data_IF_169942079460
#
_entry.id   IF_169942079460
#
_cell.length_a   1.000
_cell.length_b   1.000
_cell.length_c   1.000
_cell.angle_alpha   90.00
_cell.angle_beta   90.00
_cell.angle_gamma   90.00
#
_symmetry.space_group_name_H-M   'P 1'
#
loop_
_entity.id
_entity.type
_entity.pdbx_description
1 polymer ?
#
# COMPACT_ATOMS: atom_id res chain seq x y z
N UNK A 1 -18.84 -53.55 7.87
CA UNK A 1 -18.20 -55.16 6.65
C UNK A 1 -17.79 -54.50 6.35
N UNK A 2 -16.14 -54.33 6.21
CA UNK A 2 -15.38 -55.31 6.32
C UNK A 2 -13.78 -54.22 6.80
N UNK A 3 -12.86 -54.79 7.53
CA UNK A 3 -11.97 -54.58 8.44
C UNK A 3 -10.64 -55.03 7.07
N UNK A 4 -9.77 -54.87 7.34
CA UNK A 4 -8.41 -55.69 7.42
C UNK A 4 -7.12 -54.17 7.42
N UNK A 5 -6.24 -54.06 8.28
CA UNK A 5 -5.07 -54.06 9.09
C UNK A 5 -4.20 -55.13 8.04
N UNK A 6 -2.73 -54.53 7.95
CA UNK A 6 -1.67 -55.24 8.72
C UNK A 6 -0.20 -54.88 7.66
N UNK A 7 0.40 -54.37 8.24
CA UNK A 7 1.60 -54.52 9.62
C UNK A 7 2.76 -55.39 9.35
N UNK A 8 4.00 -54.98 9.26
CA UNK A 8 5.36 -55.42 9.86
C UNK A 8 6.56 -56.09 8.28
N UNK A 9 7.37 -55.74 8.69
CA UNK A 9 9.04 -55.64 9.92
C UNK A 9 10.12 -56.01 8.94
N UNK A 10 11.51 -54.84 9.60
CA UNK A 10 12.17 -55.13 10.14
C UNK A 10 13.40 -55.86 10.18
N UNK A 11 14.39 -55.52 10.22
CA UNK A 11 15.69 -56.30 10.94
C UNK A 11 16.84 -57.19 9.22
N UNK A 12 18.00 -57.76 9.07
CA UNK A 12 19.07 -57.40 10.00
C UNK A 12 20.14 -56.93 8.90
N UNK A 13 21.60 -57.22 9.42
CA UNK A 13 22.49 -57.94 10.33
C UNK A 13 23.83 -57.19 10.24
N UNK A 14 24.85 -57.46 10.93
CA UNK A 14 26.41 -56.94 11.13
C UNK A 14 27.27 -58.28 10.95
N UNK A 15 28.06 -58.21 10.46
CA UNK A 15 29.53 -58.66 10.60
C UNK A 15 30.72 -58.08 10.41
N UNK A 16 31.59 -57.88 10.40
CA UNK A 16 32.68 -57.97 12.02
C UNK A 16 34.17 -58.72 11.22
N UNK A 17 35.03 -57.54 11.69
CA UNK A 17 36.97 -57.83 12.30
C UNK A 17 37.79 -58.70 11.25
N UNK A 18 38.64 -57.80 10.54
CA UNK A 18 40.09 -58.27 11.48
C UNK A 18 41.01 -57.32 10.41
N UNK A 19 42.31 -57.41 10.93
CA UNK A 19 43.40 -56.30 10.77
C UNK A 19 44.88 -57.15 10.07
N UNK A 20 45.60 -55.88 9.42
CA UNK A 20 46.69 -56.05 9.17
C UNK A 20 47.35 -55.58 7.70
N UNK A 21 48.02 -54.34 8.26
CA UNK A 21 49.41 -54.12 7.34
C UNK A 21 49.84 -53.35 5.87
N UNK A 22 50.55 -52.71 6.31
CA UNK A 22 51.31 -51.75 5.90
C UNK A 22 51.49 -51.16 4.33
N UNK A 23 51.54 -50.42 4.11
CA UNK A 23 51.74 -49.65 2.54
C UNK A 23 51.61 -47.68 2.30
N UNK A 24 53.03 -47.11 2.24
CA UNK A 24 52.50 -45.75 2.06
C UNK A 24 52.77 -45.79 0.95
N UNK A 25 51.47 -44.96 0.39
CA UNK A 25 51.28 -44.57 -0.86
C UNK A 25 51.07 -43.24 -0.65
N UNK A 26 51.81 -42.37 -1.33
CA UNK A 26 51.28 -40.34 -1.69
C UNK A 26 50.32 -40.57 -2.07
N UNK A 27 49.42 -39.18 -1.51
CA UNK A 27 48.25 -38.88 -2.48
C UNK A 27 48.13 -38.19 -1.87
N UNK A 28 48.35 -36.94 -2.81
CA UNK A 28 48.57 -35.60 -2.05
C UNK A 28 47.04 -35.14 -2.16
N UNK A 29 46.66 -34.99 -0.39
CA UNK A 29 45.45 -33.98 -0.07
C UNK A 29 45.18 -33.01 -1.05
N UNK A 30 44.84 -32.32 -1.91
CA UNK A 30 44.70 -30.91 -2.28
C UNK A 30 43.91 -30.55 -0.86
N UNK A 31 44.62 -29.28 -0.69
CA UNK A 31 44.09 -28.76 0.68
C UNK A 31 42.93 -27.90 0.33
N UNK A 32 41.50 -28.40 0.91
CA UNK A 32 40.44 -27.45 0.42
C UNK A 32 40.98 -26.13 1.17
N UNK A 33 41.52 -25.29 0.55
CA UNK A 33 41.77 -23.61 0.93
C UNK A 33 40.52 -22.99 1.30
N UNK A 34 40.39 -22.84 2.89
CA UNK A 34 39.04 -22.71 3.19
C UNK A 34 39.11 -21.21 2.77
N UNK A 35 37.86 -20.57 2.50
CA UNK A 35 37.64 -19.29 1.99
C UNK A 35 37.44 -18.62 2.48
N UNK A 36 38.63 -17.06 2.48
CA UNK A 36 39.30 -16.29 3.24
C UNK A 36 37.62 -15.74 4.03
N UNK A 37 37.44 -15.75 5.79
CA UNK A 37 36.92 -15.06 6.36
C UNK A 37 36.60 -14.02 5.18
N UNK A 38 34.87 -13.86 5.08
CA UNK A 38 34.46 -12.34 4.28
C UNK A 38 34.77 -11.30 5.36
N UNK A 39 36.06 -10.70 5.25
CA UNK A 39 36.33 -9.03 6.29
C UNK A 39 34.37 -8.45 6.84
N UNK A 40 33.97 -8.58 7.71
CA UNK A 40 33.12 -7.62 8.21
C UNK A 40 33.26 -6.85 8.05
N UNK A 41 33.13 -6.30 6.32
CA UNK A 41 32.80 -4.36 6.29
C UNK A 41 31.55 -3.85 6.90
N UNK A 42 31.80 -3.54 8.71
CA UNK A 42 31.24 -2.95 9.13
C UNK A 42 30.16 -3.01 8.98
N UNK A 43 28.82 -3.68 9.27
CA UNK A 43 27.80 -3.41 9.23
C UNK A 43 27.32 -2.10 9.52
N UNK A 44 26.98 -1.56 8.36
CA UNK A 44 25.96 -0.31 8.20
C UNK A 44 24.65 -0.48 9.32
N UNK A 45 24.78 -0.20 10.39
CA UNK A 45 23.69 0.29 11.40
C UNK A 45 23.07 0.78 10.70
N UNK A 46 21.40 0.61 10.39
CA UNK A 46 19.96 1.51 9.58
C UNK A 46 19.51 2.05 10.85
N UNK A 47 18.73 2.65 11.00
CA UNK A 47 18.05 3.42 11.72
C UNK A 47 16.48 2.85 11.21
N UNK A 48 15.79 2.51 12.65
CA UNK A 48 14.18 2.38 12.64
C UNK A 48 13.46 2.60 13.73
N UNK A 49 12.67 3.90 13.62
CA UNK A 49 12.27 4.48 15.40
C UNK A 49 10.77 4.59 14.71
N UNK A 50 10.17 3.86 15.61
CA UNK A 50 8.64 3.73 15.79
C UNK A 50 8.06 4.36 16.88
N UNK A 51 6.73 4.99 16.34
CA UNK A 51 5.96 5.46 17.71
C UNK A 51 4.37 5.23 17.37
N UNK A 52 3.64 5.58 18.56
CA UNK A 52 2.11 5.38 18.09
C UNK A 52 2.08 6.75 18.13
N UNK A 53 0.85 6.76 16.75
CA UNK A 53 0.67 7.92 15.75
C UNK A 53 -0.74 8.18 16.27
N UNK A 54 -2.31 6.89 16.62
CA UNK A 54 -3.15 6.80 17.34
C UNK A 54 -3.29 5.57 18.12
N UNK A 55 -4.11 5.41 19.30
CA UNK A 55 -4.42 3.94 19.81
C UNK A 55 -5.85 3.84 20.21
N UNK A 56 -6.52 2.80 20.02
CA UNK A 56 -8.01 3.48 20.76
C UNK A 56 -8.01 3.63 22.49
N UNK A 57 -8.84 4.28 22.38
CA UNK A 57 -8.95 5.40 23.73
C UNK A 57 -8.57 7.11 23.63
N UNK A 58 -7.49 7.13 22.27
CA UNK A 58 -6.95 8.52 22.41
C UNK A 58 -7.68 9.14 21.70
N UNK A 59 -7.96 11.05 22.88
CA UNK A 59 -9.04 11.68 22.18
C UNK A 59 -10.29 11.05 22.39
N UNK A 60 -10.92 10.06 23.16
CA UNK A 60 -12.18 9.25 23.54
C UNK A 60 -12.39 8.62 22.33
N UNK A 61 -11.49 8.10 21.31
CA UNK A 61 -12.19 7.77 20.31
C UNK A 61 -11.86 5.89 20.04
N UNK A 62 -12.88 4.78 20.52
CA UNK A 62 -12.34 3.45 20.33
C UNK A 62 -11.58 3.31 18.66
N UNK A 63 -11.66 4.10 18.12
CA UNK A 63 -11.24 2.97 16.60
C UNK A 63 -10.40 4.15 15.34
N UNK A 64 -9.10 3.85 15.04
CA UNK A 64 -8.63 4.71 14.07
C UNK A 64 -8.24 3.82 12.91
N UNK A 65 -8.18 3.68 11.88
CA UNK A 65 -7.84 2.92 10.53
C UNK A 65 -7.35 3.92 9.63
N UNK A 66 -6.49 3.04 8.41
CA UNK A 66 -6.73 3.66 7.09
C UNK A 66 -5.25 4.61 7.03
N UNK A 67 -4.19 4.39 7.28
CA UNK A 67 -3.36 5.33 6.96
C UNK A 67 -3.04 6.00 5.53
N UNK A 68 -2.82 7.27 5.68
CA UNK A 68 -2.11 7.77 4.66
C UNK A 68 -1.49 8.70 4.81
N UNK A 69 -0.24 8.97 4.10
CA UNK A 69 1.33 9.61 4.29
C UNK A 69 1.03 10.55 3.21
N UNK A 70 2.13 11.83 3.45
CA UNK A 70 2.64 12.99 2.66
C UNK A 70 3.73 13.50 2.94
N UNK A 71 4.75 14.12 2.31
CA UNK A 71 5.53 15.27 2.43
C UNK A 71 5.13 16.56 1.74
N UNK A 72 4.57 17.70 2.86
CA UNK A 72 3.99 18.92 2.43
C UNK A 72 5.26 19.42 1.70
N UNK A 73 5.07 20.69 0.88
CA UNK A 73 5.69 21.67 0.25
C UNK A 73 6.90 22.21 1.22
N UNK A 74 6.37 23.00 2.62
CA UNK A 74 7.05 22.88 3.03
C UNK A 74 8.24 22.20 4.16
N UNK A 75 8.30 20.95 3.98
CA UNK A 75 8.79 19.71 4.59
C UNK A 75 8.34 19.25 5.59
N UNK A 76 7.44 19.82 6.54
CA UNK A 76 6.59 18.81 7.34
C UNK A 76 5.67 17.57 6.62
N UNK A 77 5.57 17.07 7.44
CA UNK A 77 5.17 14.83 6.98
C UNK A 77 3.70 15.62 7.76
N UNK A 78 2.53 14.65 6.84
CA UNK A 78 1.10 14.46 7.11
C UNK A 78 1.12 13.19 7.24
N UNK A 79 0.45 13.01 8.33
CA UNK A 79 -0.02 11.69 8.25
C UNK A 79 -1.71 11.62 8.63
N UNK A 80 -2.67 11.08 7.82
CA UNK A 80 -4.23 11.25 7.73
C UNK A 80 -4.64 9.76 8.12
N UNK A 81 -5.78 9.96 8.63
CA UNK A 81 -6.47 8.55 8.84
C UNK A 81 -7.90 8.45 9.28
N UNK A 82 -8.81 7.73 9.20
CA UNK A 82 -9.92 7.78 10.16
C UNK A 82 -10.27 7.78 10.78
N UNK A 83 -10.75 8.45 11.69
CA UNK A 83 -11.66 8.43 13.09
C UNK A 83 -12.79 8.02 13.18
N UNK A 84 -12.83 6.68 13.94
CA UNK A 84 -14.10 5.56 13.39
C UNK A 84 -15.10 6.19 14.69
N UNK A 85 -16.48 7.19 15.11
CA UNK A 85 -16.93 6.91 16.31
C UNK A 85 -17.43 5.73 16.50
N UNK A 86 -17.45 4.62 15.33
CA UNK A 86 -18.56 3.35 15.73
C UNK A 86 -17.44 2.10 15.41
N UNK A 87 -16.81 1.31 15.30
CA UNK A 87 -16.43 0.29 14.50
C UNK A 87 -16.69 -0.24 13.44
N UNK A 88 -16.59 0.59 11.82
CA UNK A 88 -17.24 0.30 10.88
C UNK A 88 -16.55 0.60 9.69
N UNK A 89 -16.37 -0.15 8.31
CA UNK A 89 -16.08 1.05 7.12
C UNK A 89 -17.57 2.42 7.00
N UNK A 90 -17.43 2.90 5.62
CA UNK A 90 -18.61 3.26 5.21
C UNK A 90 -19.68 2.71 5.17
N UNK A 91 -20.81 2.93 5.68
CA UNK A 91 -21.10 4.39 5.73
C UNK A 91 -21.55 4.94 7.41
N UNK A 92 -20.16 4.55 8.25
CA UNK A 92 -20.14 5.04 9.76
C UNK A 92 -20.00 5.88 9.49
N UNK A 93 -20.33 7.05 10.06
CA UNK A 93 -19.98 8.67 10.59
C UNK A 93 -18.73 9.04 10.57
N UNK A 94 -17.64 8.55 9.73
CA UNK A 94 -16.41 8.27 10.09
C UNK A 94 -15.70 9.70 9.52
N UNK A 95 -14.88 10.15 10.29
CA UNK A 95 -14.27 11.65 9.83
C UNK A 95 -12.45 11.21 9.63
N UNK A 96 -12.15 11.77 8.68
CA UNK A 96 -10.60 12.00 7.72
C UNK A 96 -10.04 12.86 9.13
N UNK A 97 -8.88 12.49 10.12
CA UNK A 97 -8.20 13.21 10.85
C UNK A 97 -7.11 13.37 10.14
N UNK A 98 -6.12 14.64 10.43
CA UNK A 98 -4.75 14.92 10.39
C UNK A 98 -3.78 14.90 11.24
N UNK A 99 -2.61 14.50 11.66
CA UNK A 99 -1.56 14.47 12.43
C UNK A 99 -0.74 15.45 11.71
N UNK A 100 0.16 16.33 12.09
CA UNK A 100 0.85 16.84 11.69
C UNK A 100 2.36 16.92 12.69
N UNK A 101 3.78 16.49 11.79
CA UNK A 101 5.20 16.73 12.35
C UNK A 101 5.79 18.00 11.30
N UNK A 102 6.24 18.56 12.12
CA UNK A 102 7.48 20.05 11.51
C UNK A 102 8.54 19.67 11.96
N UNK A 103 9.00 18.68 12.45
CA UNK A 103 10.31 17.94 12.93
C UNK A 103 11.35 17.21 12.56
N UNK A 104 10.48 16.81 11.28
CA UNK A 104 11.12 15.08 10.09
C UNK A 104 10.21 14.41 10.75
N UNK A 105 9.34 13.88 11.56
CA UNK A 105 8.74 12.95 12.42
C UNK A 105 8.98 12.55 13.51
N UNK A 106 9.96 13.12 14.25
CA UNK A 106 10.25 13.19 16.20
C UNK A 106 9.34 13.34 16.89
N UNK A 107 8.14 14.40 16.40
CA UNK A 107 6.86 14.91 17.17
C UNK A 107 6.10 14.77 16.20
N UNK A 108 4.41 14.62 16.94
CA UNK A 108 2.95 14.94 15.68
C UNK A 108 2.37 15.68 16.90
N UNK A 109 2.35 16.68 16.18
CA UNK A 109 1.16 17.99 16.80
C UNK A 109 -0.25 16.94 17.10
N UNK A 110 -1.31 17.52 18.07
CA UNK A 110 -2.71 17.30 18.27
C UNK A 110 -3.55 17.02 16.60
N UNK A 111 -4.62 16.65 16.21
CA UNK A 111 -4.98 16.09 15.31
C UNK A 111 -6.13 17.39 15.27
N UNK A 112 -5.96 17.28 13.22
CA UNK A 112 -6.48 18.12 13.17
C UNK A 112 -7.99 17.71 12.00
N UNK A 113 -9.16 18.31 11.72
CA UNK A 113 -9.73 17.73 10.84
C UNK A 113 -9.83 18.36 9.47
N UNK A 114 -9.56 16.68 8.45
CA UNK A 114 -9.99 17.53 7.18
C UNK A 114 -10.89 17.47 6.98
N UNK A 115 -12.05 16.69 7.08
CA UNK A 115 -13.28 15.89 6.86
C UNK A 115 -14.20 15.67 8.05
N UNK A 116 -15.37 16.28 8.05
CA UNK A 116 -15.73 16.15 9.52
C UNK A 116 -17.04 15.22 9.19
N UNK A 117 -17.14 14.22 9.84
CA UNK A 117 -18.39 13.05 9.74
C UNK A 117 -19.29 13.40 10.39
N UNK A 118 -20.76 13.48 9.86
CA UNK A 118 -22.36 13.75 11.31
C UNK A 118 -22.32 12.71 11.54
N UNK A 119 -22.41 12.45 12.91
CA UNK A 119 -22.73 11.37 14.04
C UNK A 119 -24.55 11.78 13.97
N UNK A 120 -25.48 11.20 13.76
CA UNK A 120 -26.91 11.79 13.84
C UNK A 120 -27.57 10.03 13.66
N UNK A 121 -28.18 9.94 14.25
CA UNK A 121 -29.87 8.34 14.41
C UNK A 121 -30.86 9.25 13.87
N UNK A 122 -31.03 10.46 13.53
CA UNK A 122 -31.81 10.56 12.87
C UNK A 122 -31.70 10.30 11.21
N UNK A 123 -32.84 9.63 10.50
CA UNK A 123 -32.83 8.65 9.46
C UNK A 123 -31.99 10.00 8.30
N UNK A 124 -31.39 9.74 7.48
CA UNK A 124 -31.39 11.01 6.13
C UNK A 124 -29.97 12.07 6.76
N UNK A 125 -29.68 12.07 7.92
CA UNK A 125 -28.70 13.16 8.41
C UNK A 125 -27.27 12.54 8.30
N UNK A 126 -27.12 11.48 8.72
CA UNK A 126 -25.80 10.74 8.88
C UNK A 126 -25.02 10.98 7.37
N UNK A 127 -23.87 11.43 7.59
CA UNK A 127 -22.37 11.31 7.03
C UNK A 127 -21.38 10.76 7.36
N UNK A 128 -21.01 9.92 6.14
CA UNK A 128 -19.22 9.97 6.64
C UNK A 128 -17.92 10.28 5.60
N UNK A 129 -16.61 10.50 5.97
CA UNK A 129 -16.24 10.34 5.33
C UNK A 129 -14.59 9.11 5.87
N UNK A 130 -14.37 8.48 5.28
CA UNK A 130 -13.53 7.35 4.98
C UNK A 130 -11.97 7.40 4.27
N UNK A 131 -11.24 6.45 4.28
CA UNK A 131 -10.17 6.02 3.43
C UNK A 131 -9.49 7.21 2.87
N UNK A 132 -8.51 7.91 3.49
CA UNK A 132 -7.85 9.10 2.78
C UNK A 132 -6.37 8.23 2.07
N UNK A 133 -6.61 9.25 1.00
CA UNK A 133 -5.10 8.93 0.35
C UNK A 133 -4.58 10.42 -0.45
N UNK A 134 -3.27 10.91 -0.14
CA UNK A 134 -2.67 12.07 -0.40
C UNK A 134 -2.39 11.88 -1.77
N UNK A 135 -2.29 13.08 -2.81
CA UNK A 135 -1.53 13.55 -3.75
C UNK A 135 -1.20 14.99 -3.25
N UNK A 136 0.34 14.72 -3.69
CA UNK A 136 1.23 16.31 -3.55
C UNK A 136 1.40 16.86 -5.27
N UNK A 137 0.87 17.38 -6.07
CA UNK A 137 1.59 18.16 -6.88
C UNK A 137 2.77 19.26 -6.10
N UNK A 138 4.01 18.88 -6.81
CA UNK A 138 4.84 19.71 -5.83
C UNK A 138 5.79 20.39 -7.02
N UNK A 139 4.63 20.73 -8.14
CA UNK A 139 5.24 21.84 -8.86
C UNK A 139 4.45 23.15 -8.92
N UNK A 140 3.25 22.88 -8.18
CA UNK A 140 2.16 24.20 -7.54
C UNK A 140 2.24 23.86 -6.05
N UNK A 141 2.72 22.91 -5.02
CA UNK A 141 2.51 23.14 -4.01
C UNK A 141 0.98 22.32 -3.51
N UNK A 142 0.19 22.09 -3.93
CA UNK A 142 -1.25 22.13 -3.76
C UNK A 142 -1.08 20.42 -3.42
N UNK A 143 -1.82 20.71 -2.09
CA UNK A 143 -1.83 18.86 -1.70
C UNK A 143 -3.41 18.68 -1.76
N UNK A 144 -3.93 17.40 -2.08
CA UNK A 144 -5.13 16.62 -2.58
C UNK A 144 -5.25 15.76 -1.58
N UNK A 145 -6.39 15.11 -0.92
CA UNK A 145 -6.63 14.06 -0.35
C UNK A 145 -8.25 14.05 -0.72
N UNK A 146 -8.45 12.58 -1.33
CA UNK A 146 -9.22 11.57 -2.12
C UNK A 146 -9.57 11.03 -0.37
N UNK A 147 -10.79 11.02 -0.67
CA UNK A 147 -12.09 10.01 0.44
C UNK A 147 -12.94 9.21 -0.02
N UNK A 148 -13.49 8.51 0.09
CA UNK A 148 -15.78 8.45 0.39
C UNK A 148 -16.44 9.50 1.09
N UNK A 149 -16.80 9.81 0.44
CA UNK A 149 -18.36 10.48 1.00
C UNK A 149 -19.46 9.09 0.67
N UNK A 150 -19.71 9.09 2.09
CA UNK A 150 -20.94 8.19 2.63
C UNK A 150 -22.03 8.79 3.28
N UNK A 151 -23.17 8.26 2.62
CA UNK A 151 -24.24 9.37 3.40
C UNK A 151 -25.33 7.73 3.91
N UNK A 152 -26.33 7.20 3.53
CA UNK A 152 -27.12 5.96 3.52
C UNK A 152 -26.14 4.38 3.21
N UNK A 153 -25.53 4.56 2.43
CA UNK A 153 -25.03 3.31 1.91
C UNK A 153 -23.32 3.32 2.14
N UNK A 154 -22.50 2.13 2.15
CA UNK A 154 -21.27 2.20 1.86
C UNK A 154 -21.26 1.07 0.65
N UNK A 155 -20.21 0.34 -0.14
CA UNK A 155 -19.83 -0.38 -1.10
C UNK A 155 -20.70 -1.45 -1.12
N UNK A 156 -21.51 -2.20 -0.17
CA UNK A 156 -21.75 -3.38 -0.31
C UNK A 156 -23.44 -2.90 -1.07
N UNK A 157 -24.08 -1.77 -0.96
CA UNK A 157 -25.54 -1.27 -1.12
C UNK A 157 -25.46 -0.26 -2.03
N UNK A 158 -24.28 0.40 -2.23
CA UNK A 158 -24.22 1.75 -3.03
C UNK A 158 -25.15 1.46 -4.46
N UNK A 159 -25.83 2.06 -5.03
CA UNK A 159 -26.50 2.29 -6.28
C UNK A 159 -25.87 2.99 -7.71
N UNK A 160 -26.38 2.23 -8.83
CA UNK A 160 -26.06 2.87 -9.76
C UNK A 160 -26.26 4.51 -10.07
N UNK A 161 -25.47 5.42 -10.49
CA UNK A 161 -25.91 6.72 -10.65
C UNK A 161 -24.39 7.54 -10.05
N UNK A 162 -24.42 8.69 -10.00
CA UNK A 162 -23.63 10.03 -9.48
C UNK A 162 -24.18 10.90 -9.42
N UNK A 163 -25.19 11.32 -8.67
CA UNK A 163 -26.29 12.25 -8.33
C UNK A 163 -25.81 12.63 -6.42
N UNK A 164 -24.75 13.47 -6.29
CA UNK A 164 -24.82 13.51 -4.82
C UNK A 164 -25.44 13.96 -3.97
N UNK A 165 -26.33 14.29 -4.65
CA UNK A 165 -28.07 14.58 -3.88
C UNK A 165 -28.82 13.50 -3.08
N UNK A 166 -28.64 12.58 -4.03
CA UNK A 166 -29.16 10.81 -3.86
C UNK A 166 -28.29 10.36 -2.61
N UNK A 167 -28.89 9.86 -1.92
CA UNK A 167 -28.41 9.38 -0.57
C UNK A 167 -28.10 7.78 -0.39
N UNK A 168 -28.43 7.53 -1.61
CA UNK A 168 -28.67 5.71 -1.97
C UNK A 168 -27.07 5.83 -2.74
N UNK A 169 -26.40 6.76 -2.90
CA UNK A 169 -25.53 7.53 -4.35
C UNK A 169 -23.86 7.25 -2.92
N UNK A 170 -23.13 5.97 -3.24
CA UNK A 170 -21.50 6.47 -2.58
C UNK A 170 -21.01 7.14 -3.43
N UNK A 171 -20.28 8.22 -2.41
CA UNK A 171 -20.21 9.32 -3.42
C UNK A 171 -18.36 10.14 -3.24
N UNK A 172 -17.40 10.65 -3.81
CA UNK A 172 -16.43 10.59 -3.53
C UNK A 172 -15.92 12.10 -3.37
N UNK A 173 -15.26 12.32 -2.30
CA UNK A 173 -15.00 13.65 -2.30
C UNK A 173 -13.31 14.22 -2.23
N UNK A 174 -13.45 14.97 -2.18
CA UNK A 174 -11.67 15.69 -3.01
C UNK A 174 -11.76 17.27 -1.72
N UNK A 175 -10.63 17.06 -0.96
CA UNK A 175 -9.97 18.15 0.02
C UNK A 175 -9.03 18.64 -1.08
N UNK A 176 -8.74 19.97 -0.72
CA UNK A 176 -7.44 20.57 -1.74
C UNK A 176 -6.97 21.89 -0.62
N UNK A 177 -5.98 22.07 -0.15
CA UNK A 177 -5.09 22.25 0.26
C UNK A 177 -3.75 23.19 -0.28
N UNK A 178 -4.12 24.30 -0.30
CA UNK A 178 -2.99 25.40 -0.80
C UNK A 178 -1.65 26.17 0.05
N UNK A 179 -1.82 24.94 1.50
CA UNK A 179 -0.80 25.62 2.66
C UNK A 179 -0.54 24.91 3.11
N UNK A 180 -0.18 24.17 2.88
CA UNK A 180 0.76 22.83 2.84
C UNK A 180 0.12 22.08 4.26
N UNK A 181 -1.55 21.85 3.96
CA UNK A 181 -2.74 20.79 4.50
C UNK A 181 -2.76 21.28 5.98
N UNK A 182 -2.87 23.04 6.06
CA UNK A 182 -3.46 23.96 7.18
C UNK A 182 -4.86 23.78 7.60
N UNK A 183 -4.97 23.98 6.00
CA UNK A 183 -6.45 25.03 5.72
C UNK A 183 -6.86 23.74 4.21
N UNK A 184 -8.40 23.43 4.20
CA UNK A 184 -8.60 22.75 3.37
C UNK A 184 -10.30 23.63 2.45
N UNK A 185 -10.02 23.02 1.24
CA UNK A 185 -11.58 23.36 0.50
C UNK A 185 -11.59 22.02 0.27
N UNK A 186 -13.24 21.61 -0.18
CA UNK A 186 -13.67 20.25 -0.30
C UNK A 186 -14.82 20.50 -1.69
N UNK A 187 -14.69 19.88 -2.68
CA UNK A 187 -15.21 19.43 -3.40
C UNK A 187 -16.04 18.14 -3.95
N UNK A 188 -16.90 17.56 -4.29
CA UNK A 188 -17.44 15.94 -5.05
C UNK A 188 -17.05 15.90 -6.28
N UNK A 189 -16.20 14.51 -6.41
CA UNK A 189 -15.62 13.74 -7.53
C UNK A 189 -16.17 13.16 -8.13
N UNK A 190 -17.70 12.64 -7.25
CA UNK A 190 -18.10 11.73 -7.66
C UNK A 190 -18.89 11.69 -9.13
N UNK A 191 -19.25 12.35 -9.84
CA UNK A 191 -19.33 12.57 -11.72
C UNK A 191 -18.32 12.05 -12.55
N UNK A 192 -17.06 12.41 -11.76
CA UNK A 192 -15.72 11.70 -12.44
C UNK A 192 -15.47 10.61 -12.02
N UNK A 193 -15.37 9.78 -11.04
CA UNK A 193 -15.20 8.55 -11.08
C UNK A 193 -16.10 7.73 -10.54
N UNK A 194 -17.39 7.96 -10.62
CA UNK A 194 -18.30 6.68 -10.79
C UNK A 194 -19.71 7.32 -11.86
N UNK A 195 -18.94 6.53 -13.22
CA UNK A 195 -19.64 6.32 -14.27
C UNK A 195 -21.08 5.32 -14.08
N UNK A 196 -22.11 5.42 -15.12
CA UNK A 196 -23.32 5.09 -14.68
C UNK A 196 -23.51 3.43 -14.12
N UNK A 197 -22.72 2.55 -15.03
CA UNK A 197 -22.33 1.49 -14.90
C UNK A 197 -21.82 0.80 -13.81
N UNK A 198 -21.43 1.45 -12.84
CA UNK A 198 -20.51 1.45 -11.57
C UNK A 198 -21.43 1.93 -10.44
N UNK A 199 -21.43 0.82 -9.59
CA UNK A 199 -22.56 1.38 -8.47
C UNK A 199 -21.71 1.55 -6.65
N UNK A 200 -20.61 1.67 -6.82
CA UNK A 200 -19.75 1.63 -5.94
C UNK A 200 -18.29 1.69 -6.41
N UNK A 201 -17.69 3.19 -5.49
CA UNK A 201 -16.68 3.15 -5.71
C UNK A 201 -15.35 3.44 -4.32
N UNK A 202 -14.22 3.72 -4.21
CA UNK A 202 -13.59 4.20 -3.52
C UNK A 202 -12.33 4.81 -3.98
N UNK A 203 -11.33 5.55 -3.70
CA UNK A 203 -10.06 5.82 -3.93
C UNK A 203 -9.41 4.89 -2.73
N UNK A 204 -8.51 4.07 -3.74
CA UNK A 204 -7.39 3.32 -2.75
C UNK A 204 -6.56 4.28 -1.85
N UNK A 205 -6.83 3.98 -0.44
CA UNK A 205 -6.12 4.97 0.52
C UNK A 205 -4.93 4.44 0.40
N UNK A 206 -3.96 5.55 1.08
CA UNK A 206 -2.53 5.83 1.38
C UNK A 206 -1.81 6.88 1.04
N UNK A 207 -1.27 6.87 -0.45
CA UNK A 207 -0.77 7.35 -1.18
C UNK A 207 -0.63 7.53 -2.82
N UNK A 208 -1.15 8.06 -3.74
CA UNK A 208 -0.89 8.27 -4.95
C UNK A 208 0.67 9.09 -5.60
N UNK A 209 0.42 9.61 -6.66
CA UNK A 209 1.94 9.93 -7.48
C UNK A 209 1.77 11.09 -8.34
N UNK A 210 2.90 11.83 -8.62
CA UNK A 210 2.84 12.80 -9.62
C UNK A 210 4.14 12.23 -10.81
N UNK A 211 3.69 11.98 -11.84
CA UNK A 211 4.93 11.90 -12.78
C UNK A 211 5.88 12.41 -13.03
N UNK A 212 7.02 12.31 -13.40
CA UNK A 212 8.39 13.16 -13.35
C UNK A 212 8.76 12.98 -15.05
N UNK A 213 8.45 11.87 -15.85
CA UNK A 213 9.35 11.36 -16.73
C UNK A 213 8.19 11.78 -18.52
N UNK A 214 8.68 11.64 -19.16
CA UNK A 214 8.23 11.30 -20.25
C UNK A 214 7.10 12.79 -20.65
N UNK A 215 6.10 12.53 -21.68
CA UNK A 215 5.17 13.18 -22.44
C UNK A 215 3.94 13.67 -21.20
N UNK A 216 3.41 12.98 -20.17
CA UNK A 216 2.33 12.88 -19.48
C UNK A 216 3.40 13.60 -17.92
N UNK A 217 4.67 14.49 -17.76
CA UNK A 217 5.48 14.49 -16.82
C UNK A 217 4.52 15.76 -16.24
N UNK A 218 4.28 16.02 -14.89
CA UNK A 218 3.69 16.43 -14.31
C UNK A 218 2.11 16.34 -13.57
N UNK A 219 1.73 15.30 -14.62
CA UNK A 219 0.23 14.46 -14.28
C UNK A 219 0.40 13.91 -12.74
N UNK A 220 -1.06 14.05 -12.01
CA UNK A 220 -1.24 13.57 -10.74
C UNK A 220 -1.96 12.19 -11.19
N UNK A 221 -1.54 11.47 -10.28
CA UNK A 221 -2.61 10.39 -10.15
C UNK A 221 -2.94 9.68 -8.90
N UNK A 222 -4.06 9.32 -9.22
CA UNK A 222 -5.16 8.64 -7.64
C UNK A 222 -5.57 7.23 -8.03
N UNK A 223 -5.50 6.18 -7.41
CA UNK A 223 -5.94 4.68 -8.06
C UNK A 223 -7.04 4.97 -7.28
N UNK A 224 -7.93 4.17 -7.96
CA UNK A 224 -9.42 3.93 -7.46
C UNK A 224 -10.12 2.54 -7.83
N UNK A 225 -11.24 1.62 -7.16
CA UNK A 225 -11.42 0.33 -7.35
C UNK A 225 -12.87 0.59 -7.27
N UNK A 226 -13.82 0.30 -8.33
CA UNK A 226 -15.33 0.22 -8.71
C UNK A 226 -15.79 -1.11 -9.10
N UNK A 227 -17.28 -1.41 -8.58
CA UNK A 227 -17.82 -2.40 -9.11
C UNK A 227 -18.81 -1.85 -10.21
N UNK A 228 -18.03 -2.53 -11.20
CA UNK A 228 -19.02 -2.47 -12.94
C UNK A 228 -20.19 -3.35 -13.20
N UNK A 229 -20.80 -2.94 -13.84
CA UNK A 229 -20.99 -4.07 -14.49
C UNK A 229 -20.64 -5.12 -15.37
N UNK A 230 -21.10 -6.26 -15.67
CA UNK A 230 -20.30 -7.56 -16.73
C UNK A 230 -21.15 -7.50 -17.95
N UNK A 231 -20.72 -7.53 -19.08
CA UNK A 231 -20.93 -7.57 -20.07
C UNK A 231 -22.24 -9.07 -20.12
N UNK A 232 -21.47 -10.48 -19.62
CA UNK A 232 -22.09 -11.64 -19.30
C UNK A 232 -23.16 -11.56 -17.93
N UNK A 233 -23.26 -9.95 -17.31
CA UNK A 233 -24.49 -9.97 -16.40
C UNK A 233 -23.74 -10.30 -15.09
N UNK A 234 -24.54 -9.71 -14.22
CA UNK A 234 -23.51 -9.83 -12.78
C UNK A 234 -22.51 -8.55 -12.87
N UNK A 235 -21.54 -8.39 -11.93
CA UNK A 235 -20.81 -7.44 -11.86
C UNK A 235 -19.40 -7.64 -11.66
N UNK A 236 -18.47 -7.13 -11.42
CA UNK A 236 -17.17 -7.42 -11.53
C UNK A 236 -16.19 -6.17 -10.97
N UNK A 237 -15.02 -6.30 -10.26
CA UNK A 237 -14.29 -5.15 -9.34
C UNK A 237 -13.42 -4.83 -9.92
N UNK A 238 -13.26 -3.89 -10.57
CA UNK A 238 -12.08 -3.37 -11.65
C UNK A 238 -11.35 -2.19 -10.91
N UNK A 239 -10.21 -1.97 -11.39
CA UNK A 239 -9.26 -0.84 -10.89
C UNK A 239 -9.19 -0.21 -11.86
N UNK A 240 -8.93 1.46 -11.53
CA UNK A 240 -8.41 2.84 -12.31
C UNK A 240 -7.84 3.52 -11.69
N UNK A 241 -7.51 4.25 -12.99
CA UNK A 241 -6.57 5.11 -12.54
C UNK A 241 -7.32 6.80 -12.88
N UNK A 242 -8.08 7.91 -11.52
CA UNK A 242 -8.30 9.08 -11.70
C UNK A 242 -7.35 10.02 -11.87
N UNK A 243 -7.03 10.43 -12.97
CA UNK A 243 -5.93 11.95 -13.07
C UNK A 243 -6.12 13.30 -13.44
N UNK A 244 -4.47 14.09 -13.20
CA UNK A 244 -5.15 15.65 -13.55
C UNK A 244 -3.65 16.14 -14.27
N UNK A 245 -4.31 16.51 -15.22
CA UNK A 245 -2.95 16.87 -16.19
C UNK A 245 -2.71 18.76 -15.85
N UNK A 246 -3.52 19.28 -15.69
CA UNK A 246 -4.05 20.50 -15.04
C UNK A 246 -3.46 20.75 -13.63
N UNK A 247 -2.70 20.28 -12.82
CA UNK A 247 -2.61 20.42 -11.19
C UNK A 247 -3.46 20.50 -11.01
N UNK A 248 -4.29 19.44 -11.01
CA UNK A 248 -5.75 19.13 -10.26
C UNK A 248 -7.34 20.29 -10.52
N UNK A 249 -7.14 21.04 -10.97
CA UNK A 249 -8.16 21.81 -11.75
C UNK A 249 -9.16 20.88 -12.39
N UNK A 250 -8.80 19.72 -12.68
CA UNK A 250 -9.75 18.76 -13.32
C UNK A 250 -9.29 17.58 -13.26
N UNK A 251 -10.63 16.74 -13.30
CA UNK A 251 -9.64 14.93 -13.26
C UNK A 251 -10.44 14.62 -14.30
N UNK A 252 -10.17 13.13 -14.82
CA UNK A 252 -10.19 12.33 -15.91
C UNK A 252 -10.10 10.85 -15.33
N UNK A 253 -11.22 9.95 -15.16
CA UNK A 253 -11.35 8.88 -15.25
C UNK A 253 -10.18 8.13 -16.07
N UNK A 254 -9.15 7.25 -15.96
CA UNK A 254 -9.13 6.00 -17.03
C UNK A 254 -9.89 4.95 -17.36
N UNK A 255 -9.29 4.10 -18.22
CA UNK A 255 -9.73 2.78 -18.40
C UNK A 255 -9.70 1.60 -17.26
N UNK A 256 -10.83 1.58 -16.69
CA UNK A 256 -10.86 0.37 -15.89
C UNK A 256 -10.07 -1.20 -16.47
N UNK A 257 -9.47 -1.81 -15.74
CA UNK A 257 -8.97 -3.19 -15.98
C UNK A 257 -8.97 -3.92 -14.84
N UNK A 258 -9.22 -5.24 -15.43
CA UNK A 258 -9.45 -6.43 -14.18
C UNK A 258 -10.61 -6.62 -13.96
N UNK A 259 -11.42 -7.94 -13.15
CA UNK A 259 -12.54 -8.04 -12.69
C UNK A 259 -12.52 -8.59 -11.26
N UNK A 260 -11.01 -8.78 -10.41
CA UNK A 260 -10.63 -9.62 -9.27
C UNK A 260 -9.77 -8.08 -8.57
N UNK A 261 -9.99 -7.14 -9.16
CA UNK A 261 -9.26 -6.46 -8.55
C UNK A 261 -9.57 -5.58 -7.14
N UNK A 262 -9.12 -4.87 -6.27
CA UNK A 262 -9.72 -4.27 -5.45
C UNK A 262 -8.80 -3.08 -5.36
N UNK A 263 -8.00 -2.46 -3.85
CA UNK A 263 -7.26 -1.25 -3.50
C UNK A 263 -5.62 -2.02 -4.50
N UNK A 264 -5.54 -0.62 -4.99
CA UNK A 264 -4.62 -0.84 -6.09
C UNK A 264 -3.73 0.69 -5.54
N UNK A 265 -2.29 0.86 -6.09
CA UNK A 265 -1.65 1.57 -6.58
C UNK A 265 -0.82 1.33 -7.30
N UNK A 266 0.05 2.47 -7.62
CA UNK A 266 0.71 3.24 -8.94
C UNK A 266 2.43 3.63 -8.49
N UNK A 267 3.52 3.20 -9.26
CA UNK A 267 4.74 4.07 -9.33
C UNK A 267 5.20 3.84 -10.85
N UNK A 268 5.60 4.91 -11.03
CA UNK A 268 6.38 5.23 -12.33
C UNK A 268 7.81 4.53 -12.12
N UNK A 269 8.04 3.48 -13.33
CA UNK A 269 9.14 3.11 -13.59
C UNK A 269 10.06 3.71 -13.75
N UNK A 270 11.55 3.20 -14.01
CA UNK A 270 12.79 4.25 -14.48
C UNK A 270 12.91 4.25 -16.01
N UNK A 271 11.62 3.99 -16.94
CA UNK A 271 11.74 4.30 -18.04
C UNK A 271 10.08 5.46 -18.53
N UNK A 272 9.41 5.40 -17.39
CA UNK A 272 8.41 6.47 -17.85
C UNK A 272 6.99 5.46 -17.64
N UNK A 273 7.01 4.37 -17.53
CA UNK A 273 6.09 3.00 -17.36
C UNK A 273 5.26 3.06 -16.47
N UNK A 274 3.97 3.51 -16.00
CA UNK A 274 3.15 3.43 -15.04
C UNK A 274 2.88 1.78 -14.57
N UNK A 275 3.73 1.46 -13.19
CA UNK A 275 3.10 0.09 -12.95
C UNK A 275 1.93 0.35 -11.94
N UNK A 276 0.94 -0.41 -11.92
CA UNK A 276 -0.04 -1.04 -10.93
C UNK A 276 0.35 -2.37 -10.27
N UNK A 277 -0.32 -1.90 -9.13
CA UNK A 277 0.07 -2.69 -7.89
C UNK A 277 -1.43 -3.32 -7.43
N UNK A 278 -2.36 -4.35 -7.55
CA UNK A 278 -3.64 -4.39 -6.98
C UNK A 278 -3.60 -5.44 -5.77
N UNK A 279 -4.45 -5.15 -5.10
CA UNK A 279 -4.81 -6.28 -4.04
C UNK A 279 -6.19 -7.29 -4.87
N UNK A 280 -5.92 -8.75 -4.59
CA UNK A 280 -7.04 -9.32 -4.75
C UNK A 280 -7.88 -9.13 -4.18
N UNK A 281 -9.31 -8.86 -4.78
CA UNK A 281 -10.44 -9.22 -4.61
C UNK A 281 -11.24 -11.13 -3.82
N UNK A 282 -10.41 -11.75 -4.76
CA UNK A 282 -10.58 -13.23 -4.94
C UNK A 282 -8.70 -13.45 -4.21
N UNK A 283 -9.10 -13.76 -3.03
CA UNK A 283 -7.65 -14.02 -2.18
C UNK A 283 -7.69 -15.01 -2.45
N UNK A 284 -5.97 -15.26 -3.40
CA UNK A 284 -5.28 -16.06 -3.87
C UNK A 284 -4.17 -16.22 -3.84
N UNK A 285 -3.62 -15.30 -2.77
CA UNK A 285 -2.30 -14.97 -1.80
C UNK A 285 -1.37 -14.64 -2.64
N UNK A 286 -1.60 -13.48 -3.60
CA UNK A 286 -1.04 -12.68 -4.59
C UNK A 286 -1.20 -11.32 -4.43
N UNK A 287 -0.34 -10.63 -5.23
CA UNK A 287 -0.77 -9.55 -5.87
C UNK A 287 -0.95 -9.37 -7.33
N UNK A 288 -1.97 -8.79 -7.81
CA UNK A 288 -1.87 -8.12 -9.47
C UNK A 288 -0.91 -7.02 -9.74
N UNK A 289 -0.74 -7.61 -11.20
CA UNK A 289 0.45 -6.26 -11.91
C UNK A 289 -0.23 -5.65 -13.04
N UNK A 290 -0.27 -4.96 -13.43
CA UNK A 290 -0.38 -4.73 -15.01
C UNK A 290 0.47 -3.09 -15.69
N UNK A 291 0.75 -3.02 -16.63
CA UNK A 291 1.92 -1.87 -16.90
C UNK A 291 0.91 -0.88 -17.76
N UNK A 292 1.32 0.29 -17.77
CA UNK A 292 0.68 1.43 -18.54
C UNK A 292 1.52 2.47 -19.09
N UNK A 293 1.75 2.44 -20.32
CA UNK A 293 2.19 2.95 -21.44
C UNK A 293 1.94 4.89 -21.99
N UNK A 294 1.14 4.84 -21.69
CA UNK A 294 0.31 6.64 -21.24
C UNK A 294 0.04 7.00 -20.16
N UNK A 295 0.59 6.88 -19.45
CA UNK A 295 0.56 7.48 -17.53
C UNK A 295 -0.39 7.15 -17.46
N UNK A 296 -0.87 5.95 -17.35
CA UNK A 296 -2.42 5.76 -16.41
C UNK A 296 -3.57 5.54 -16.90
N UNK A 297 -3.36 5.51 -17.98
CA UNK A 297 -4.45 5.86 -18.85
C UNK A 297 -5.54 4.64 -19.17
N UNK A 298 -4.61 3.97 -19.86
CA UNK A 298 -4.91 2.16 -20.09
C UNK A 298 -3.90 1.04 -19.60
N UNK A 299 -4.13 0.12 -19.72
CA UNK A 299 -3.21 -1.08 -18.98
C UNK A 299 -3.08 -2.32 -19.54
N UNK A 300 -2.20 -3.02 -19.81
CA UNK A 300 -1.56 -4.27 -20.39
C UNK A 300 -0.94 -4.84 -19.49
N UNK A 301 -0.76 -6.19 -19.88
CA UNK A 301 0.33 -7.59 -18.89
C UNK A 301 -0.42 -7.23 -18.05
N UNK A 302 -1.93 -7.52 -17.82
CA UNK A 302 -2.71 -7.87 -16.48
C UNK A 302 -2.14 -9.46 -15.90
N UNK A 303 -1.66 -9.39 -14.92
CA UNK A 303 -0.77 -10.85 -14.76
C UNK A 303 -0.60 -11.08 -12.60
N UNK A 304 -0.50 -12.01 -12.11
CA UNK A 304 -0.37 -12.22 -10.57
C UNK A 304 0.99 -12.40 -10.59
N UNK A 305 1.93 -11.39 -9.99
CA UNK A 305 3.07 -11.50 -9.20
C UNK A 305 3.27 -12.89 -8.45
N UNK A 306 4.08 -13.98 -8.87
CA UNK A 306 4.26 -15.16 -7.57
C UNK A 306 4.98 -14.79 -6.83
N UNK A 307 5.59 -13.80 -6.68
CA UNK A 307 6.77 -13.83 -5.76
C UNK A 307 6.17 -12.80 -4.66
N UNK A 308 4.84 -11.81 -4.93
CA UNK A 308 4.43 -10.96 -3.77
C UNK A 308 3.49 -11.87 -3.31
N UNK A 309 3.36 -12.38 -2.25
CA UNK A 309 2.37 -13.17 -1.26
C UNK A 309 1.89 -11.54 -0.67
N UNK A 310 0.62 -11.74 -0.55
CA UNK A 310 -0.55 -11.15 -0.11
C UNK A 310 -2.01 -12.47 0.55
N UNK A 311 -2.44 -11.56 1.77
CA UNK A 311 -3.68 -12.12 2.52
C UNK A 311 -4.74 -11.30 2.00
N UNK A 312 -4.98 -10.86 0.84
CA UNK A 312 -6.01 -10.04 0.58
C UNK A 312 -6.37 -8.87 1.14
N UNK A 313 -5.35 -7.50 1.19
CA UNK A 313 -4.93 -6.70 1.63
C UNK A 313 -4.22 -4.97 1.04
N UNK A 314 -4.31 -4.65 1.64
CA UNK A 314 -3.71 -2.67 1.03
C UNK A 314 -2.63 -3.07 1.64
N UNK A 315 -1.81 -2.75 0.36
CA UNK A 315 -0.20 -2.23 0.49
C UNK A 315 0.28 -0.99 -0.05
N UNK A 316 1.28 -0.38 -0.18
CA UNK A 316 2.07 0.76 -0.57
C UNK A 316 3.32 0.33 -1.64
N UNK A 317 3.03 0.97 -2.81
CA UNK A 317 4.55 1.21 -3.92
C UNK A 317 4.94 1.94 -3.84
N UNK A 318 6.32 2.64 -3.74
CA UNK A 318 6.81 3.47 -4.40
C UNK A 318 7.78 3.82 -4.70
N UNK A 319 8.37 4.73 -5.35
CA UNK A 319 9.97 4.94 -5.45
C UNK A 319 10.94 5.22 -4.36
N UNK A 320 11.75 4.76 -4.50
CA UNK A 320 12.51 5.21 -2.93
C UNK A 320 13.39 6.30 -3.49
N UNK A 321 13.99 6.98 -4.40
CA UNK A 321 14.20 8.38 -4.98
C UNK A 321 13.26 8.61 -6.15
N UNK A 322 12.51 9.58 -6.03
CA UNK A 322 11.15 9.70 -6.71
C UNK A 322 12.19 10.93 -7.73
N UNK A 323 13.18 11.51 -7.12
CA UNK A 323 13.61 12.72 -8.02
C UNK A 323 14.69 12.21 -8.87
N UNK A 324 15.06 10.75 -9.08
CA UNK A 324 16.37 10.32 -10.08
C UNK A 324 15.96 10.66 -11.27
N UNK A 325 17.50 10.47 -12.01
CA UNK A 325 16.98 10.89 -13.57
C UNK A 325 16.06 9.67 -14.42
N UNK A 326 15.62 10.12 -15.21
CA UNK A 326 15.03 9.06 -15.68
C UNK A 326 16.37 8.05 -16.69
N UNK A 327 16.26 6.33 -16.34
CA UNK A 327 16.71 5.35 -16.89
C UNK A 327 17.92 5.39 -15.64
N UNK A 328 18.43 5.95 -14.82
CA UNK A 328 19.44 5.70 -14.03
C UNK A 328 18.91 4.59 -12.99
N UNK A 329 19.87 4.14 -12.39
CA UNK A 329 19.75 2.66 -11.52
C UNK A 329 19.15 2.74 -10.79
N UNK A 330 19.25 4.52 -9.64
CA UNK A 330 18.27 4.79 -8.45
C UNK A 330 16.90 5.06 -9.00
N UNK A 331 16.28 5.35 -9.86
CA UNK A 331 15.41 5.61 -10.59
C UNK A 331 14.42 4.22 -10.45
N UNK A 332 15.05 2.64 -10.78
CA UNK A 332 14.80 1.49 -10.48
C UNK A 332 14.54 0.99 -9.27
N UNK A 333 14.67 1.49 -8.35
CA UNK A 333 14.73 1.44 -6.91
C UNK A 333 13.14 1.28 -6.34
N UNK A 334 12.58 0.26 -6.20
CA UNK A 334 10.90 0.18 -5.36
C UNK A 334 11.02 -0.11 -4.32
N UNK A 335 10.07 0.27 -3.29
CA UNK A 335 9.83 -0.32 -1.87
C UNK A 335 8.55 -0.58 -1.93
N UNK A 336 8.25 -2.02 -1.63
CA UNK A 336 7.10 -2.25 -1.54
C UNK A 336 6.63 -2.68 0.13
N UNK A 337 5.56 -1.75 0.96
CA UNK A 337 5.04 -1.92 2.46
C UNK A 337 3.91 -2.95 2.17
N UNK A 338 3.95 -4.01 2.91
CA UNK A 338 2.61 -4.95 3.10
C UNK A 338 2.26 -5.63 3.90
N UNK A 339 1.46 -7.01 4.32
CA UNK A 339 1.53 -7.83 5.35
C UNK A 339 2.24 -9.13 4.46
N UNK A 340 3.72 -9.32 4.74
CA UNK A 340 3.73 -10.84 3.73
C UNK A 340 3.51 -12.09 4.61
N UNK A 341 2.66 -12.77 4.40
CA UNK A 341 1.65 -13.77 4.38
C UNK A 341 0.41 -14.33 3.60
N UNK A 342 0.23 -15.80 3.79
CA UNK A 342 -0.78 -16.26 3.22
C UNK A 342 -1.03 -17.69 4.17
N UNK A 343 -2.29 -17.91 4.09
CA UNK A 343 -3.30 -17.76 3.32
C UNK A 343 -4.31 -16.47 3.60
N UNK A 344 -4.87 -16.18 4.76
CA UNK A 344 -5.15 -15.00 5.00
C UNK A 344 -4.94 -14.01 6.08
N UNK A 345 -3.86 -14.20 6.70
CA UNK A 345 -3.79 -13.88 8.52
C UNK A 345 -3.13 -12.23 7.32
N UNK A 346 -3.06 -10.92 8.56
CA UNK A 346 -3.06 -9.67 8.38
C UNK A 346 -1.66 -9.61 9.45
N UNK A 347 -0.43 -10.24 9.10
CA UNK A 347 0.77 -10.27 9.90
C UNK A 347 2.00 -10.45 9.23
N UNK A 348 2.75 -10.15 9.77
CA UNK A 348 4.48 -10.13 8.96
C UNK A 348 4.26 -8.65 8.41
N UNK A 349 4.38 -7.80 8.80
CA UNK A 349 4.35 -6.31 8.23
C UNK A 349 6.10 -6.34 7.89
N UNK A 350 6.20 -5.73 6.19
CA UNK A 350 7.54 -6.37 5.45
C UNK A 350 7.56 -5.15 4.52
N UNK A 351 9.07 -4.38 4.41
CA UNK A 351 9.36 -3.95 3.14
C UNK A 351 10.25 -4.72 2.55
N UNK A 352 9.47 -5.06 1.42
CA UNK A 352 10.29 -5.14 0.10
C UNK A 352 11.10 -4.57 -0.73
N UNK A 353 12.48 -4.69 -1.08
CA UNK A 353 13.14 -4.01 -2.56
C UNK A 353 13.20 -4.58 -3.46
N UNK A 354 13.17 -3.63 -4.50
CA UNK A 354 13.42 -4.16 -6.24
C UNK A 354 14.68 -3.08 -6.34
N UNK A 355 15.66 -3.21 -7.27
CA UNK A 355 16.10 -3.02 -8.15
C UNK A 355 16.38 -3.02 -9.69
N UNK A 356 14.84 -3.55 -9.85
CA UNK A 356 15.14 -4.21 -11.35
C UNK A 356 13.75 -3.57 -12.01
N UNK A 357 12.98 -2.42 -11.76
CA UNK A 357 11.69 -2.36 -12.00
C UNK A 357 10.82 -2.65 -11.21
N UNK A 358 10.89 -3.75 -10.11
CA UNK A 358 9.69 -4.44 -10.16
C UNK A 358 9.99 -6.12 -10.23
N UNK A 359 10.87 -6.11 -11.51
CA UNK A 359 11.08 -7.64 -12.03
C UNK A 359 11.57 -8.77 -10.69
N UNK A 360 12.16 -8.21 -10.18
CA UNK A 360 12.62 -8.99 -8.68
C UNK A 360 12.51 -8.33 -7.66
N UNK A 361 12.25 -8.87 -6.25
CA UNK A 361 11.91 -8.52 -5.09
C UNK A 361 13.19 -9.60 -4.42
N UNK A 362 14.24 -8.37 -4.27
CA UNK A 362 15.74 -9.15 -4.21
C UNK A 362 15.71 -9.42 -2.73
N UNK A 363 14.87 -8.29 -1.82
CA UNK A 363 15.00 -8.64 -0.33
C UNK A 363 14.11 -8.18 0.34
N UNK A 364 13.74 -8.65 1.70
CA UNK A 364 12.76 -8.72 2.61
C UNK A 364 13.23 -7.88 3.84
N UNK A 365 12.57 -7.24 4.57
CA UNK A 365 13.06 -6.66 5.86
C UNK A 365 11.49 -6.62 6.71
N UNK A 366 11.36 -7.71 8.01
CA UNK A 366 10.17 -7.69 8.56
C UNK A 366 10.18 -6.18 9.28
N UNK A 367 9.38 -5.06 9.47
CA UNK A 367 8.91 -3.91 10.27
C UNK A 367 7.84 -4.48 11.80
N UNK A 368 7.07 -5.32 11.38
CA UNK A 368 6.08 -6.06 12.30
C UNK A 368 5.95 -7.33 12.21
N UNK A 369 6.36 -8.37 12.92
CA UNK A 369 6.29 -9.76 13.31
C UNK A 369 4.75 -10.00 12.96
N UNK A 370 3.68 -9.11 14.34
CA UNK A 370 2.47 -9.16 14.89
C UNK A 370 1.84 -8.99 13.61
N UNK A 371 0.65 -8.52 14.21
CA UNK A 371 -0.68 -8.07 13.31
C UNK A 371 -0.07 -6.65 12.87
N UNK A 372 -0.04 -6.79 11.58
CA UNK A 372 -0.07 -5.61 10.41
C UNK A 372 -1.22 -5.94 9.47
N UNK A 373 -2.23 -5.00 9.49
CA UNK A 373 -3.03 -4.44 8.92
C UNK A 373 -3.12 -3.50 7.43
N UNK A 374 -3.45 -2.38 7.52
CA UNK A 374 -2.64 -1.49 5.98
C UNK A 374 -1.34 -0.77 6.61
N UNK A 375 -0.43 -0.58 5.18
CA UNK A 375 0.67 0.21 5.68
C UNK A 375 0.78 0.97 4.55
N UNK A 376 1.58 2.38 5.05
CA UNK A 376 2.07 3.27 3.50
C UNK A 376 3.32 3.14 3.90
N UNK A 377 4.13 3.45 2.85
CA UNK A 377 5.66 3.55 2.57
C UNK A 377 6.19 5.19 2.07
N UNK A 378 5.99 6.16 2.09
CA UNK A 378 6.76 7.24 1.01
C UNK A 378 8.39 7.65 1.48
N UNK A 379 8.82 8.22 0.33
CA UNK A 379 9.99 8.44 0.88
C UNK A 379 10.05 9.56 1.50
N UNK A 380 11.01 10.29 2.51
CA UNK A 380 11.02 11.78 2.75
C UNK A 380 11.99 12.52 2.71
N UNK A 381 12.95 11.82 2.42
CA UNK A 381 14.64 12.42 2.33
C UNK A 381 15.01 11.45 1.21
N UNK A 382 16.70 11.98 1.03
CA UNK A 382 17.50 11.00 0.57
C UNK A 382 17.94 9.82 1.88
N UNK A 383 17.58 8.86 1.37
CA UNK A 383 17.62 7.22 1.93
C UNK A 383 16.73 7.25 3.41
N UNK A 384 16.18 8.05 3.58
CA UNK A 384 15.01 8.09 4.55
C UNK A 384 13.39 8.14 3.97
N UNK A 385 13.22 7.55 4.56
CA UNK A 385 11.42 7.04 4.57
C UNK A 385 10.29 6.96 5.57
N UNK A 386 9.22 7.22 5.53
CA UNK A 386 8.05 7.31 7.16
C UNK A 386 7.05 6.32 6.18
N UNK A 387 6.78 5.19 7.09
CA UNK A 387 6.54 4.27 6.86
C UNK A 387 4.97 4.34 8.26
N UNK A 388 3.75 4.15 8.01
CA UNK A 388 2.81 4.24 8.75
C UNK A 388 1.99 2.83 8.31
N UNK A 389 1.24 2.23 9.38
CA UNK A 389 0.69 1.17 9.11
C UNK A 389 -0.47 0.81 10.73
N UNK A 390 -0.97 -0.21 10.28
CA UNK A 390 -2.20 -0.84 11.45
C UNK A 390 -2.04 -1.68 12.11
N UNK A 391 -0.99 -1.68 13.61
CA UNK A 391 -0.64 -3.11 14.39
C UNK A 391 -1.72 -3.67 14.85
N UNK A 392 -1.20 -3.99 16.29
CA UNK A 392 -2.01 -5.05 17.35
C UNK A 392 -3.71 -3.80 17.72
N UNK A 393 -4.64 -4.65 17.31
CA UNK A 393 -6.19 -3.33 17.96
C UNK A 393 -6.48 -2.65 16.94
N UNK A 394 -6.06 -2.52 15.73
CA UNK A 394 -5.95 -1.56 14.92
C UNK A 394 -5.39 -0.02 15.28
N UNK A 395 -4.29 0.09 16.16
CA UNK A 395 -3.26 0.84 16.67
C UNK A 395 -2.69 1.46 15.44
N UNK A 396 -3.13 2.96 14.72
CA UNK A 396 -1.75 3.42 14.14
C UNK A 396 -0.44 3.56 14.64
N UNK A 397 0.78 3.35 13.91
CA UNK A 397 1.80 3.12 13.98
C UNK A 397 2.31 4.23 12.94
N UNK A 398 3.66 5.00 13.61
CA UNK A 398 4.56 5.23 12.44
C UNK A 398 6.23 5.24 12.77
N UNK A 399 6.58 4.64 11.76
CA UNK A 399 8.20 5.07 11.94
C UNK A 399 8.94 5.43 10.58
N UNK A 400 10.14 6.14 11.15
CA UNK A 400 11.07 6.64 10.44
C UNK A 400 12.05 5.51 10.15
N UNK A 401 12.74 5.45 9.26
CA UNK A 401 13.37 4.29 8.68
C UNK A 401 14.37 4.78 7.64
N UNK A 402 15.57 4.07 7.66
CA UNK A 402 16.63 4.32 6.80
C UNK A 402 16.71 3.33 5.37
N UNK A 403 17.38 3.42 4.56
CA UNK A 403 17.88 2.90 3.35
C UNK A 403 18.73 1.45 4.03
N UNK A 404 19.31 1.46 5.00
CA UNK A 404 20.24 0.63 5.69
C UNK A 404 19.81 -0.07 6.19
N UNK A 405 18.91 0.21 7.14
CA UNK A 405 18.11 -0.22 7.91
C UNK A 405 17.40 -1.97 6.71
N UNK A 406 16.49 -1.11 6.04
CA UNK A 406 16.25 -2.20 5.34
C UNK A 406 16.72 -3.14 4.31
N UNK A 407 18.39 -2.95 4.24
CA UNK A 407 19.30 -3.67 3.59
C UNK A 407 19.87 -4.50 4.30
N UNK A 408 19.65 -4.38 5.94
CA UNK A 408 20.27 -5.01 6.91
C UNK A 408 19.60 -6.22 7.69
N UNK A 409 20.56 -7.20 7.72
CA UNK A 409 19.85 -8.61 8.19
C UNK A 409 20.01 -8.57 9.70
#
# INVERSE_FOLDING_TARGET
MDARLTRRGLLGTAAALTALGTGTAAATAAGAAALPLIKDQGRRQGSYEEQVLAAPGDWGVLNFRIPALAVAPNGDLLAAFDKRPVHGDSPAPNSIWQRRSTDGGLTWGEPTVIRQGLESDVPGEKLGYSDPSYVVDVETGTIFLFCVFSKDVGVWDGEYGNDDADRRIMSANLSISHDSGATWEHRSLTEVVKPADCRAMFASSGAGIQLRYGKHRGRLIQQYAGWFRSGSGGEVVSAYSVYSDDHGETWTMGTPVGAEMDENKVVELSDGTVMLNSREHVRTGRRWVALSHDGGETWEDLHRDPTLVDPGNNAQISRAYPDAPQGSAAARVLLFSHADHVPTDRVNGTVEISTDDGATWERKRVFAPGACQYSVIIPVGRDEFLLAYEGEQETLMIARLDMNWILSR
#
